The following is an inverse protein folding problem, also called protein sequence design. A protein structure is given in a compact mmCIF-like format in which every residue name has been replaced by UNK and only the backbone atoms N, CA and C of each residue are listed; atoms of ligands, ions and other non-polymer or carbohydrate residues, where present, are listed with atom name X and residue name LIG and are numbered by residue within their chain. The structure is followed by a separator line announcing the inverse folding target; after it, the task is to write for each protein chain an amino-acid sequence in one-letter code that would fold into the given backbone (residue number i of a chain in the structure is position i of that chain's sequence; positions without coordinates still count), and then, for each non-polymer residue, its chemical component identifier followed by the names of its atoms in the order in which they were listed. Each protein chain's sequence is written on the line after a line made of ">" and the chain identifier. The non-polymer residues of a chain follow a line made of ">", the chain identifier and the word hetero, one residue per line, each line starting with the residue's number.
data_IF_580596059925
#
_entry.id   IF_580596059925
#
_cell.length_a   1.000
_cell.length_b   1.000
_cell.length_c   1.000
_cell.angle_alpha   90.00
_cell.angle_beta   90.00
_cell.angle_gamma   90.00
#
_symmetry.space_group_name_H-M   'P 1'
#
loop_
_entity.id
_entity.type
_entity.pdbx_description
1 polymer ?
#
# COMPACT_ATOMS: atom_id res chain seq x y z
N UNK A 1 79.84 -1.69 -0.37
CA UNK A 1 78.55 -2.27 -1.65
C UNK A 1 77.29 -1.15 -1.70
N UNK A 2 76.89 -0.94 -2.61
CA UNK A 2 76.14 -0.23 -2.70
C UNK A 2 74.61 -1.31 -2.15
N UNK A 3 73.81 -0.81 -1.68
CA UNK A 3 72.24 -1.19 -0.76
C UNK A 3 71.42 -1.45 -2.35
N UNK A 4 70.92 -2.73 -2.32
CA UNK A 4 69.85 -2.80 -3.50
C UNK A 4 68.57 -1.89 -3.46
N UNK A 5 68.07 -1.27 -4.77
CA UNK A 5 67.20 -0.57 -4.71
C UNK A 5 65.50 -1.38 -4.63
N UNK A 6 64.75 -1.41 -4.19
CA UNK A 6 63.72 -2.05 -4.06
C UNK A 6 62.69 -1.72 -4.91
N UNK A 7 62.47 -2.36 -6.87
CA UNK A 7 61.66 -1.52 -7.47
C UNK A 7 60.16 -2.14 -7.22
N UNK A 8 59.08 -0.96 -7.37
CA UNK A 8 57.99 -1.55 -7.11
C UNK A 8 57.20 -2.31 -7.87
N UNK A 9 56.58 -3.42 -7.48
CA UNK A 9 55.76 -4.33 -8.12
C UNK A 9 54.82 -3.90 -8.85
N UNK A 10 54.27 -3.99 -10.26
CA UNK A 10 53.32 -3.47 -10.78
C UNK A 10 51.77 -3.53 -10.37
N UNK A 11 50.83 -2.92 -9.47
CA UNK A 11 49.77 -3.62 -9.14
C UNK A 11 49.18 -4.72 -10.17
N UNK A 12 48.60 -6.16 -10.00
CA UNK A 12 47.60 -6.95 -10.60
C UNK A 12 46.73 -6.15 -11.12
N UNK A 13 46.13 -6.50 -12.32
CA UNK A 13 44.85 -6.11 -13.26
C UNK A 13 43.70 -6.35 -12.39
N UNK A 14 42.83 -5.59 -11.68
CA UNK A 14 41.58 -5.97 -11.15
C UNK A 14 40.57 -6.32 -12.09
N UNK A 15 40.37 -7.05 -12.34
CA UNK A 15 39.22 -7.68 -12.89
C UNK A 15 37.94 -7.10 -12.88
N UNK A 16 37.47 -6.19 -14.04
CA UNK A 16 35.95 -5.57 -13.61
C UNK A 16 34.91 -7.10 -14.21
N UNK A 17 34.24 -6.53 -13.06
CA UNK A 17 32.85 -7.58 -13.73
C UNK A 17 32.67 -7.10 -14.96
N UNK A 18 32.32 -7.87 -15.77
CA UNK A 18 31.60 -7.84 -16.85
C UNK A 18 30.07 -7.23 -16.86
N UNK A 19 29.58 -6.13 -16.83
CA UNK A 19 28.27 -5.71 -16.52
C UNK A 19 27.43 -7.47 -17.28
N UNK A 20 26.56 -7.77 -16.40
CA UNK A 20 25.55 -8.53 -16.73
C UNK A 20 24.55 -7.99 -17.79
N UNK A 21 24.14 -8.46 -19.15
CA UNK A 21 23.58 -7.86 -19.69
C UNK A 21 22.20 -7.86 -19.04
N UNK A 22 21.29 -6.54 -19.42
CA UNK A 22 19.92 -7.28 -18.47
C UNK A 22 18.89 -7.28 -19.89
N UNK A 23 18.05 -8.75 -19.40
CA UNK A 23 17.31 -9.45 -20.22
C UNK A 23 16.81 -8.36 -21.09
N UNK A 24 16.37 -8.10 -22.10
CA UNK A 24 15.50 -7.82 -23.28
C UNK A 24 14.53 -7.92 -22.69
N UNK A 25 13.64 -7.57 -22.72
CA UNK A 25 12.10 -7.53 -22.05
C UNK A 25 11.29 -7.98 -23.46
N UNK A 26 11.17 -8.98 -23.24
CA UNK A 26 9.69 -9.93 -24.19
C UNK A 26 8.91 -9.05 -24.09
N UNK A 27 8.18 -8.65 -25.50
CA UNK A 27 6.66 -7.93 -25.57
C UNK A 27 5.62 -9.44 -24.89
N UNK A 28 5.08 -9.19 -24.31
CA UNK A 28 4.10 -9.78 -23.44
C UNK A 28 2.85 -9.32 -24.43
N UNK A 29 1.86 -10.51 -24.44
CA UNK A 29 0.41 -9.90 -24.80
C UNK A 29 -0.21 -10.15 -23.37
N UNK A 30 -0.59 -8.84 -23.15
CA UNK A 30 -1.78 -9.40 -21.67
C UNK A 30 -2.72 -10.51 -22.52
N UNK A 31 -3.41 -11.08 -21.62
CA UNK A 31 -5.06 -11.80 -21.61
C UNK A 31 -5.97 -11.23 -22.41
N UNK A 32 -6.36 -11.25 -23.07
CA UNK A 32 -7.71 -10.71 -23.46
C UNK A 32 -9.26 -11.56 -22.96
N UNK A 33 -9.31 -12.41 -22.62
CA UNK A 33 -10.28 -12.69 -22.09
C UNK A 33 -11.07 -12.41 -20.34
N UNK A 34 -10.08 -10.90 -19.91
CA UNK A 34 -10.48 -10.30 -18.87
C UNK A 34 -11.53 -9.32 -19.20
N UNK A 35 -13.07 -9.31 -18.13
CA UNK A 35 -13.92 -8.38 -18.99
C UNK A 35 -13.02 -7.04 -18.03
N UNK A 36 -13.68 -6.25 -18.99
CA UNK A 36 -13.74 -4.68 -18.44
C UNK A 36 -14.37 -4.46 -17.22
N UNK A 37 -14.12 -3.58 -15.95
CA UNK A 37 -14.87 -3.40 -14.74
C UNK A 37 -15.18 -2.14 -14.59
N UNK A 38 -16.22 -2.13 -14.14
CA UNK A 38 -16.57 -0.64 -13.59
C UNK A 38 -16.49 -0.95 -12.47
N UNK A 39 -16.70 0.22 -11.39
CA UNK A 39 -16.21 -0.24 -9.63
C UNK A 39 -17.17 -0.94 -8.90
N UNK A 40 -18.50 -0.73 -9.87
CA UNK A 40 -19.17 -2.04 -8.46
C UNK A 40 -19.10 -3.27 -8.74
N UNK A 41 -18.16 -3.54 -10.08
CA UNK A 41 -17.62 -5.15 -10.24
C UNK A 41 -16.75 -5.59 -9.18
N UNK A 42 -15.63 -4.11 -8.94
CA UNK A 42 -14.75 -4.58 -8.06
C UNK A 42 -15.48 -5.39 -6.51
N UNK A 43 -14.61 -6.71 -6.34
CA UNK A 43 -14.91 -7.76 -5.04
C UNK A 43 -14.89 -6.42 -3.86
N UNK A 44 -16.37 -6.50 -2.52
CA UNK A 44 -15.67 -5.83 -1.57
C UNK A 44 -16.14 -6.87 -0.34
N UNK A 45 -15.77 -6.42 0.63
CA UNK A 45 -16.36 -7.46 1.85
C UNK A 45 -17.86 -7.50 1.99
N UNK A 46 -18.21 -8.73 2.53
CA UNK A 46 -19.42 -8.55 3.30
C UNK A 46 -19.78 -7.56 4.05
N UNK A 47 -20.89 -6.72 4.45
CA UNK A 47 -20.92 -5.34 4.85
C UNK A 47 -19.99 -4.73 5.13
N UNK A 48 -19.47 -3.84 3.92
CA UNK A 48 -18.42 -3.38 3.75
C UNK A 48 -18.59 -1.63 4.68
N UNK A 49 -17.91 -1.24 5.39
CA UNK A 49 -17.67 -0.30 5.75
C UNK A 49 -16.50 0.96 5.35
N UNK A 50 -15.77 0.28 4.39
CA UNK A 50 -14.62 1.18 3.76
C UNK A 50 -13.53 1.10 5.20
N UNK A 51 -13.74 0.43 6.53
CA UNK A 51 -12.68 0.90 7.72
C UNK A 51 -11.80 -0.35 7.45
N UNK A 52 -10.46 -0.38 7.24
CA UNK A 52 -9.56 -0.91 7.40
C UNK A 52 -8.07 -1.01 8.39
N UNK A 53 -7.19 -1.52 8.46
CA UNK A 53 -6.04 -0.96 9.02
C UNK A 53 -4.71 -2.30 8.75
N UNK A 54 -3.52 -1.35 8.49
CA UNK A 54 -2.49 -1.81 7.96
C UNK A 54 -1.83 -3.01 9.14
N UNK A 55 -1.53 -4.09 8.28
CA UNK A 55 -1.05 -5.50 8.98
C UNK A 55 0.82 -5.89 8.57
N UNK A 56 1.18 -5.16 9.34
CA UNK A 56 2.69 -5.75 9.50
C UNK A 56 2.78 -6.78 10.24
N UNK A 57 3.42 -7.45 9.88
CA UNK A 57 3.94 -8.90 10.79
C UNK A 57 5.53 -8.85 11.25
N UNK A 58 5.84 -9.17 12.05
CA UNK A 58 7.74 -9.54 12.22
C UNK A 58 8.28 -10.97 11.57
N UNK A 59 9.43 -10.87 11.54
CA UNK A 59 9.78 -12.13 10.12
C UNK A 59 8.69 -13.51 10.35
N UNK A 60 8.69 -13.74 11.56
CA UNK A 60 7.82 -14.49 12.26
C UNK A 60 6.57 -14.70 12.94
N UNK A 61 5.48 -14.11 12.82
CA UNK A 61 4.45 -13.60 14.31
C UNK A 61 4.13 -15.27 14.44
N UNK A 62 4.25 -15.37 15.92
CA UNK A 62 3.31 -16.95 16.52
C UNK A 62 1.99 -16.89 16.11
N UNK A 63 1.23 -17.79 16.17
CA UNK A 63 -0.24 -18.22 15.40
C UNK A 63 -1.05 -17.55 16.09
N UNK A 64 -0.52 -17.14 17.37
CA UNK A 64 -1.69 -16.65 18.82
C UNK A 64 -1.53 -15.09 18.40
N UNK A 65 -0.27 -14.39 17.88
CA UNK A 65 -0.16 -12.98 17.74
C UNK A 65 -0.91 -13.17 16.36
N UNK A 66 -0.96 -13.44 15.35
CA UNK A 66 -1.88 -13.35 14.24
C UNK A 66 -3.33 -13.53 14.91
N UNK A 67 -3.89 -14.21 15.47
CA UNK A 67 -5.06 -14.46 15.71
C UNK A 67 -5.37 -13.17 16.61
N UNK A 68 -4.48 -12.97 17.59
CA UNK A 68 -4.65 -11.58 18.51
C UNK A 68 -4.96 -10.61 17.62
N UNK A 69 -4.44 -9.97 16.70
CA UNK A 69 -4.36 -8.85 16.15
C UNK A 69 -5.38 -8.78 15.37
N UNK A 70 -5.71 -10.01 14.42
CA UNK A 70 -7.23 -10.09 13.60
C UNK A 70 -7.87 -9.61 14.62
N UNK A 71 -8.50 -10.69 15.40
CA UNK A 71 -9.17 -10.09 17.07
C UNK A 71 -9.46 -8.81 17.25
N UNK A 72 -8.42 -7.79 17.45
CA UNK A 72 -7.67 -6.73 17.90
C UNK A 72 -9.21 -5.61 16.63
N UNK A 73 -8.48 -6.19 15.25
CA UNK A 73 -9.17 -5.88 13.73
C UNK A 73 -10.59 -5.77 13.95
N UNK A 74 -11.11 -7.05 14.04
CA UNK A 74 -12.61 -7.21 14.16
C UNK A 74 -13.71 -6.43 15.45
N UNK A 75 -12.31 -6.55 17.17
CA UNK A 75 -13.39 -5.73 17.95
C UNK A 75 -13.43 -4.43 17.26
N UNK A 76 -12.72 -3.50 16.33
CA UNK A 76 -12.49 -2.02 15.68
C UNK A 76 -13.64 -2.76 14.43
N UNK A 77 -14.60 -3.32 14.19
CA UNK A 77 -15.23 -3.60 13.35
C UNK A 77 -14.20 -3.55 11.58
N UNK A 78 -13.24 -3.74 11.56
CA UNK A 78 -12.44 -3.38 10.43
C UNK A 78 -12.66 -4.61 9.06
N UNK A 79 -12.89 -3.87 8.23
CA UNK A 79 -13.55 -5.36 6.72
C UNK A 79 -11.93 -5.18 5.68
N UNK A 80 -11.20 -4.15 5.91
CA UNK A 80 -10.38 -3.93 4.91
C UNK A 80 -8.91 -4.54 5.97
N UNK A 81 -7.92 -4.75 5.11
CA UNK A 81 -6.50 -4.79 5.33
C UNK A 81 -5.85 -4.62 4.19
N UNK A 82 -4.41 -4.33 5.18
CA UNK A 82 -3.14 -4.03 3.79
C UNK A 82 -2.31 -5.19 4.87
N UNK A 83 -1.68 -6.57 4.23
CA UNK A 83 -1.10 -7.16 4.85
C UNK A 83 0.32 -7.32 4.76
N UNK A 84 1.30 -6.90 4.95
CA UNK A 84 2.98 -7.45 4.51
C UNK A 84 2.95 -9.01 4.44
N UNK A 85 3.27 -9.32 3.16
CA UNK A 85 4.30 -11.11 2.95
C UNK A 85 5.70 -10.91 2.67
N UNK A 86 6.15 -11.95 2.98
CA UNK A 86 7.83 -12.10 2.74
C UNK A 86 7.68 -13.02 1.95
N UNK A 87 6.94 -13.92 2.08
CA UNK A 87 7.07 -15.89 1.40
C UNK A 87 6.04 -16.02 0.82
N UNK A 88 6.12 -17.21 0.43
CA UNK A 88 4.26 -18.06 0.11
C UNK A 88 4.12 -18.97 1.29
N UNK A 89 5.15 -19.18 2.02
CA UNK A 89 4.78 -19.84 3.59
C UNK A 89 3.91 -19.09 4.55
N UNK A 90 3.89 -17.57 4.37
CA UNK A 90 3.51 -16.68 5.23
C UNK A 90 2.36 -16.55 4.43
N UNK A 91 2.05 -15.85 3.30
CA UNK A 91 0.89 -15.97 2.45
C UNK A 91 -0.20 -17.51 2.55
N UNK A 92 0.53 -18.70 2.60
CA UNK A 92 -0.63 -19.68 3.13
C UNK A 92 -0.93 -19.50 4.12
N UNK A 93 -0.16 -19.19 5.03
CA UNK A 93 -0.68 -18.82 6.92
C UNK A 93 -2.05 -17.86 7.11
N UNK A 94 -1.32 -16.67 6.67
CA UNK A 94 -1.89 -15.28 6.87
C UNK A 94 -3.69 -15.74 5.55
N UNK A 95 -3.67 -15.73 4.77
CA UNK A 95 -4.88 -16.07 3.74
C UNK A 95 -5.93 -16.49 4.07
N UNK A 96 -6.38 -17.63 4.89
CA UNK A 96 -7.17 -18.56 5.60
C UNK A 96 -7.73 -17.71 6.43
N UNK A 97 -6.86 -17.22 7.70
CA UNK A 97 -7.14 -16.59 8.83
C UNK A 97 -8.06 -15.64 8.19
N UNK A 98 -7.57 -14.51 7.11
CA UNK A 98 -7.89 -13.18 6.97
C UNK A 98 -9.05 -13.73 6.29
N UNK A 99 -9.23 -14.44 5.27
CA UNK A 99 -10.95 -15.29 4.52
C UNK A 99 -12.05 -15.32 5.59
N UNK A 100 -11.16 -15.95 6.80
CA UNK A 100 -12.45 -16.80 7.80
C UNK A 100 -12.72 -15.71 8.78
N UNK A 101 -12.18 -14.67 8.91
CA UNK A 101 -12.20 -13.10 9.64
C UNK A 101 -13.23 -12.51 8.72
N UNK A 102 -13.71 -12.96 7.47
CA UNK A 102 -14.29 -11.87 6.75
C UNK A 102 -13.85 -10.55 6.31
N UNK A 103 -12.49 -10.08 6.56
CA UNK A 103 -11.55 -9.22 6.57
C UNK A 103 -10.78 -9.23 5.10
N UNK A 104 -11.16 -8.09 4.12
CA UNK A 104 -11.09 -8.38 2.60
C UNK A 104 -9.60 -7.56 2.99
N UNK A 105 -8.30 -8.47 1.83
CA UNK A 105 -6.93 -8.40 2.39
C UNK A 105 -6.64 -7.49 0.61
N UNK A 106 -5.54 -6.61 0.86
CA UNK A 106 -4.20 -5.90 -0.15
C UNK A 106 -3.26 -6.70 0.19
N UNK A 107 -2.98 -7.58 -0.15
CA UNK A 107 -1.91 -8.38 -0.32
C UNK A 107 -0.07 -7.46 -0.78
N UNK A 108 0.44 -6.86 0.21
CA UNK A 108 1.81 -6.44 -0.33
C UNK A 108 2.86 -7.65 0.02
N UNK A 109 3.67 -7.63 -0.68
CA UNK A 109 4.36 -8.08 -1.27
C UNK A 109 5.88 -7.32 -0.56
N UNK A 110 6.70 -8.31 -0.33
CA UNK A 110 7.68 -7.11 0.97
C UNK A 110 9.31 -7.24 -0.52
N UNK A 111 9.07 -6.81 -1.28
CA UNK A 111 9.83 -5.78 -2.29
C UNK A 111 10.43 -4.59 -2.12
N UNK A 112 11.87 -4.70 -2.72
CA UNK A 112 12.24 -3.54 -2.60
C UNK A 112 12.35 -3.02 -3.92
N UNK A 113 12.19 -1.30 -4.77
CA UNK A 113 12.21 -1.33 -5.91
C UNK A 113 12.90 -1.72 -6.97
N UNK A 114 14.07 -1.87 -6.34
CA UNK A 114 14.95 -2.76 -7.27
C UNK A 114 15.20 -3.92 -7.55
N UNK A 115 14.34 -4.39 -7.15
CA UNK A 115 14.08 -6.00 -6.88
C UNK A 115 12.94 -6.65 -7.79
N UNK A 116 13.78 -7.13 -8.73
CA UNK A 116 12.62 -8.02 -9.80
C UNK A 116 12.31 -9.30 -9.33
N UNK A 117 10.64 -9.32 -8.28
CA UNK A 117 10.17 -10.83 -8.92
C UNK A 117 9.60 -11.32 -10.03
N UNK A 118 9.47 -12.97 -9.96
CA UNK A 118 8.63 -13.36 -10.98
C UNK A 118 7.57 -14.48 -10.55
N UNK A 119 7.42 -14.57 -9.29
CA UNK A 119 6.65 -15.95 -8.78
C UNK A 119 5.47 -14.83 -8.74
N UNK A 120 4.54 -13.54 -9.15
CA UNK A 120 3.42 -13.06 -8.53
C UNK A 120 2.35 -14.11 -9.25
N UNK A 121 2.29 -14.96 -10.78
CA UNK A 121 1.68 -15.73 -11.34
C UNK A 121 1.15 -17.18 -9.90
N UNK A 122 2.63 -17.65 -9.27
CA UNK A 122 2.24 -17.99 -7.98
C UNK A 122 1.37 -18.29 -6.64
N UNK A 123 2.08 -16.60 -6.59
CA UNK A 123 1.21 -16.05 -5.23
C UNK A 123 -0.25 -16.01 -5.61
N UNK A 124 -0.40 -15.41 -6.68
CA UNK A 124 -2.30 -15.16 -6.59
C UNK A 124 -2.23 -16.68 -7.29
N UNK A 125 -1.95 -17.84 -7.75
CA UNK A 125 -2.71 -19.28 -8.16
C UNK A 125 -2.66 -19.51 -6.16
N UNK A 126 -2.28 -19.25 -4.99
CA UNK A 126 -2.17 -19.88 -4.46
C UNK A 126 -3.20 -19.19 -3.17
N UNK A 127 -3.78 -17.66 -3.83
CA UNK A 127 -4.60 -17.02 -3.03
C UNK A 127 -6.02 -17.35 -3.88
N UNK A 128 -6.18 -17.61 -4.89
CA UNK A 128 -7.79 -18.40 -5.36
C UNK A 128 -7.64 -19.67 -4.93
N UNK A 129 -6.44 -20.26 -5.23
CA UNK A 129 -6.92 -21.57 -4.34
C UNK A 129 -7.63 -21.80 -2.98
N UNK A 130 -7.22 -20.83 -1.86
CA UNK A 130 -7.18 -20.67 -0.53
C UNK A 130 -8.97 -19.70 -0.97
N UNK A 131 -9.85 -19.27 -1.37
CA UNK A 131 -10.58 -18.74 -2.03
C UNK A 131 -10.95 -17.19 -1.60
N UNK A 132 -9.51 -16.86 -1.86
CA UNK A 132 -8.96 -15.40 -1.18
C UNK A 132 -8.84 -14.10 -2.58
N UNK A 133 -9.31 -13.35 -2.51
CA UNK A 133 -9.49 -12.33 -4.07
C UNK A 133 -7.69 -11.92 -3.76
N UNK A 134 -7.30 -11.81 -5.00
CA UNK A 134 -5.58 -11.68 -5.13
C UNK A 134 -5.53 -9.84 -5.52
N UNK A 135 -6.05 -9.11 -4.58
CA UNK A 135 -5.56 -7.39 -4.83
C UNK A 135 -4.25 -7.50 -4.32
N UNK A 136 -3.33 -7.44 -5.11
CA UNK A 136 -1.71 -7.63 -5.13
C UNK A 136 -1.10 -5.90 -5.03
N UNK A 137 -0.55 -5.23 -4.29
CA UNK A 137 0.48 -3.96 -4.01
C UNK A 137 1.76 -4.62 -4.50
N UNK A 138 2.06 -4.40 -5.78
CA UNK A 138 3.19 -4.87 -6.53
C UNK A 138 4.17 -4.48 -5.57
N UNK A 139 4.58 -2.71 -5.54
CA UNK A 139 5.75 -2.16 -4.61
C UNK A 139 5.48 -1.13 -3.69
N UNK A 140 6.07 -0.77 -2.63
CA UNK A 140 5.83 0.28 -2.02
C UNK A 140 7.07 1.39 -2.16
N UNK A 141 6.51 2.58 -2.13
CA UNK A 141 7.30 4.22 -1.72
C UNK A 141 8.51 4.17 -3.11
N UNK A 142 8.36 3.70 -4.17
CA UNK A 142 9.64 3.26 -4.75
C UNK A 142 10.02 4.88 -5.08
N UNK A 143 9.81 6.21 -4.89
CA UNK A 143 10.50 7.32 -5.01
C UNK A 143 11.34 7.53 -3.91
N UNK A 144 11.38 6.77 -2.55
CA UNK A 144 11.26 7.23 -1.16
C UNK A 144 12.89 6.49 -1.04
N UNK A 145 13.88 7.14 -0.69
CA UNK A 145 15.31 6.82 -0.63
C UNK A 145 15.27 5.83 0.43
N UNK A 146 15.26 5.57 1.34
CA UNK A 146 14.88 4.99 2.16
C UNK A 146 14.73 3.56 1.67
N UNK A 147 14.04 3.53 0.62
CA UNK A 147 13.77 2.43 0.08
C UNK A 147 14.98 1.41 -1.36
N UNK A 148 15.80 2.33 -0.71
CA UNK A 148 17.08 1.90 -2.12
C UNK A 148 18.07 1.62 -1.33
N UNK A 149 19.28 1.10 -1.89
CA UNK A 149 20.70 0.92 -1.31
C UNK A 149 21.27 2.59 -1.37
N UNK A 150 22.49 3.08 -0.25
CA UNK A 150 22.33 3.86 -0.21
C UNK A 150 21.83 5.31 -0.68
N UNK A 151 20.37 5.13 -0.28
CA UNK A 151 19.50 5.99 -0.83
C UNK A 151 19.52 7.06 -1.92
N UNK A 152 20.44 6.04 -3.28
CA UNK A 152 19.97 6.12 -4.54
C UNK A 152 18.73 5.90 -5.06
N UNK A 153 18.02 6.61 -5.35
CA UNK A 153 16.42 6.15 -6.22
C UNK A 153 17.00 6.13 -8.03
N UNK A 154 16.48 4.61 -8.49
CA UNK A 154 16.86 4.76 -9.71
C UNK A 154 15.50 3.83 -10.63
N UNK A 155 14.62 5.62 -10.63
CA UNK A 155 13.17 5.23 -11.53
C UNK A 155 13.49 4.22 -12.93
N UNK A 156 14.26 4.37 -13.85
CA UNK A 156 14.12 3.34 -14.58
C UNK A 156 14.28 2.25 -14.63
N UNK A 157 15.34 1.45 -13.35
CA UNK A 157 15.10 0.37 -12.77
C UNK A 157 13.79 -0.17 -12.44
N UNK A 158 12.93 0.98 -11.54
CA UNK A 158 11.71 0.76 -10.87
C UNK A 158 11.06 0.00 -12.27
N UNK A 159 10.62 1.53 -12.64
CA UNK A 159 9.87 1.21 -14.43
C UNK A 159 9.87 -0.15 -14.66
N UNK A 160 11.29 -0.70 -15.63
CA UNK A 160 11.26 -2.06 -15.17
C UNK A 160 10.18 -3.01 -14.53
N UNK A 161 10.69 -3.08 -13.79
CA UNK A 161 10.41 -3.90 -12.59
C UNK A 161 8.85 -3.71 -12.06
N UNK A 162 8.59 -2.50 -12.17
CA UNK A 162 6.73 -2.34 -12.40
C UNK A 162 6.08 -2.85 -13.63
N UNK A 163 6.63 -2.53 -14.84
CA UNK A 163 5.75 -3.31 -16.07
C UNK A 163 5.69 -4.37 -15.84
N UNK A 164 7.14 -5.37 -15.94
CA UNK A 164 6.88 -6.86 -15.41
C UNK A 164 5.66 -7.27 -14.45
N UNK A 165 5.70 -7.11 -13.21
CA UNK A 165 5.00 -6.96 -12.42
C UNK A 165 3.64 -6.91 -12.40
N UNK A 166 3.16 -5.65 -13.43
CA UNK A 166 1.61 -5.13 -13.24
C UNK A 166 1.49 -6.16 -14.61
N UNK A 167 2.23 -6.51 -15.55
CA UNK A 167 1.86 -7.98 -16.56
C UNK A 167 1.62 -8.89 -15.96
N UNK A 168 2.65 -9.66 -14.89
CA UNK A 168 2.20 -10.99 -14.90
C UNK A 168 1.15 -11.01 -13.37
N UNK A 169 1.01 -9.67 -12.74
CA UNK A 169 -0.50 -10.12 -11.83
C UNK A 169 -1.62 -10.34 -12.56
N UNK A 170 -1.60 -9.12 -14.02
CA UNK A 170 -2.81 -9.23 -14.64
C UNK A 170 -2.85 -10.92 -15.31
N UNK A 171 -1.99 -11.12 -16.41
CA UNK A 171 -2.24 -12.14 -16.84
C UNK A 171 -2.43 -13.74 -15.44
N UNK A 172 -2.14 -13.78 -14.53
CA UNK A 172 -2.32 -14.58 -13.73
C UNK A 172 -3.74 -14.14 -13.40
N UNK A 173 -4.66 -13.05 -13.99
CA UNK A 173 -5.62 -12.41 -13.16
C UNK A 173 -5.89 -12.11 -11.50
N UNK A 174 -5.16 -11.36 -11.70
CA UNK A 174 -5.07 -10.18 -10.10
C UNK A 174 -5.31 -9.16 -10.58
N UNK A 175 -5.50 -8.40 -9.66
CA UNK A 175 -5.94 -6.87 -9.61
C UNK A 175 -4.56 -6.23 -9.17
N UNK A 176 -4.01 -5.36 -9.99
CA UNK A 176 -2.89 -4.60 -10.09
C UNK A 176 -3.04 -3.57 -8.98
N UNK A 177 -2.18 -3.25 -8.04
CA UNK A 177 -2.25 -2.49 -7.30
C UNK A 177 -0.91 -1.55 -7.28
N UNK A 178 -0.99 -0.11 -7.69
CA UNK A 178 -0.29 0.45 -7.67
C UNK A 178 -0.14 1.36 -6.55
N UNK A 179 1.31 1.73 -6.07
CA UNK A 179 1.65 2.48 -4.82
C UNK A 179 2.34 3.53 -5.17
N UNK A 180 2.19 4.90 -4.98
CA UNK A 180 3.30 6.26 -4.92
C UNK A 180 2.96 7.14 -4.38
N UNK A 181 4.25 8.01 -3.94
CA UNK A 181 4.03 8.75 -3.20
C UNK A 181 4.23 9.91 -3.80
N UNK A 182 4.91 9.93 -5.22
CA UNK A 182 5.57 10.90 -5.92
C UNK A 182 4.31 11.14 -6.91
N UNK A 183 4.05 11.81 -7.34
CA UNK A 183 2.87 12.43 -8.43
C UNK A 183 4.11 12.50 -9.65
N UNK A 184 4.82 12.55 -10.19
CA UNK A 184 5.87 12.66 -10.98
C UNK A 184 6.09 11.00 -11.33
N UNK A 185 6.40 10.26 -10.61
CA UNK A 185 6.72 9.00 -10.62
C UNK A 185 5.49 8.34 -10.73
N UNK A 186 4.22 8.45 -10.38
CA UNK A 186 3.19 8.10 -11.21
C UNK A 186 2.44 8.25 -12.13
N UNK A 187 3.20 9.63 -12.69
CA UNK A 187 2.62 9.62 -14.46
C UNK A 187 3.50 9.12 -15.15
N UNK A 188 4.93 9.14 -14.70
CA UNK A 188 6.02 8.19 -15.42
C UNK A 188 5.67 7.27 -15.63
N UNK A 189 5.02 6.21 -14.75
CA UNK A 189 4.83 4.65 -14.79
C UNK A 189 3.38 4.52 -15.49
N UNK A 190 2.32 5.53 -14.95
CA UNK A 190 1.21 5.33 -16.40
C UNK A 190 1.69 5.64 -17.31
N UNK A 191 2.30 6.52 -18.04
CA UNK A 191 2.67 6.46 -19.64
C UNK A 191 3.29 5.32 -19.77
N UNK A 192 4.35 4.88 -19.31
CA UNK A 192 5.10 3.52 -19.32
C UNK A 192 4.25 2.30 -19.52
N UNK A 193 3.54 2.15 -18.52
CA UNK A 193 2.36 1.22 -18.92
C UNK A 193 1.44 1.25 -20.30
N UNK A 194 0.81 2.21 -20.04
CA UNK A 194 0.36 2.18 -21.07
C UNK A 194 0.58 2.40 -22.57
N UNK A 195 1.78 2.76 -22.74
CA UNK A 195 2.50 2.65 -24.13
C UNK A 195 2.96 0.60 -24.35
N UNK A 196 3.60 0.23 -22.99
CA UNK A 196 3.67 -1.03 -22.83
C UNK A 196 2.80 -2.07 -23.18
N UNK A 197 1.55 -1.58 -22.45
CA UNK A 197 0.86 -2.97 -21.82
C UNK A 197 -0.70 -2.81 -22.90
N UNK A 198 -0.62 -1.49 -23.01
CA UNK A 198 -2.18 -0.91 -23.61
C UNK A 198 -2.85 -0.45 -22.50
N UNK A 199 -4.24 0.07 -22.79
CA UNK A 199 -5.32 0.45 -21.98
C UNK A 199 -5.85 -0.69 -21.01
N UNK A 200 -5.83 -1.87 -21.46
CA UNK A 200 -6.91 -2.92 -20.97
C UNK A 200 -6.30 -3.24 -19.61
N UNK A 201 -4.97 -3.14 -19.47
CA UNK A 201 -4.32 -3.48 -18.04
C UNK A 201 -5.06 -2.10 -16.75
N UNK A 202 -4.98 -0.81 -17.44
CA UNK A 202 -6.03 -0.54 -16.12
C UNK A 202 -7.58 -0.48 -15.88
N UNK A 203 -8.20 -1.64 -16.47
CA UNK A 203 -9.57 -1.74 -16.27
C UNK A 203 -9.24 -2.97 -14.90
N UNK A 204 -8.03 -3.45 -14.77
CA UNK A 204 -8.02 -4.30 -13.41
C UNK A 204 -6.52 -3.86 -12.38
N UNK A 205 -6.53 -2.52 -12.71
CA UNK A 205 -6.02 -1.75 -12.24
C UNK A 205 -6.50 -1.04 -10.44
N UNK A 206 -5.98 -0.73 -9.31
CA UNK A 206 -6.53 0.20 -8.86
C UNK A 206 -4.62 0.84 -7.84
N UNK A 207 -5.31 1.57 -7.27
CA UNK A 207 -4.33 2.23 -6.38
C UNK A 207 -4.41 2.51 -5.05
N UNK A 208 -3.06 2.38 -4.69
CA UNK A 208 -2.71 2.48 -2.95
C UNK A 208 -2.19 4.04 -2.33
N UNK A 209 -2.95 5.00 -2.49
CA UNK A 209 -2.07 6.00 -1.48
C UNK A 209 -1.92 6.07 -0.23
N UNK A 210 -0.64 6.88 0.28
CA UNK A 210 -0.25 6.86 1.43
C UNK A 210 -0.83 7.99 1.51
N UNK A 211 -1.79 8.05 2.88
CA UNK A 211 -2.36 9.65 3.06
C UNK A 211 -2.02 9.88 5.28
N UNK A 212 -1.11 10.64 4.71
CA UNK A 212 -0.48 10.53 6.45
C UNK A 212 -0.27 12.62 6.57
N UNK A 213 -1.35 12.38 7.52
CA UNK A 213 -1.83 14.19 7.98
C UNK A 213 -1.38 14.69 8.83
N UNK A 214 0.43 14.14 9.55
CA UNK A 214 1.04 14.87 9.68
C UNK A 214 0.26 15.08 11.16
N UNK A 215 0.52 16.69 11.93
CA UNK A 215 -0.58 17.19 12.92
C UNK A 215 -1.61 17.84 11.88
N UNK A 216 -1.95 17.98 10.90
CA UNK A 216 -2.96 18.25 10.28
C UNK A 216 -4.23 18.13 10.65
N UNK A 217 -4.92 18.97 10.39
CA UNK A 217 -6.54 18.64 10.60
C UNK A 217 -7.43 17.97 9.96
N UNK A 218 -7.87 16.67 9.92
CA UNK A 218 -8.81 15.72 8.58
C UNK A 218 -9.15 16.66 7.49
N UNK A 219 -9.46 17.50 7.72
CA UNK A 219 -10.13 18.70 6.29
C UNK A 219 -8.88 19.37 5.67
N UNK A 220 -7.51 19.39 6.42
CA UNK A 220 -6.49 19.75 5.19
C UNK A 220 -6.19 19.61 3.68
N UNK A 221 -6.10 20.62 3.51
CA UNK A 221 -5.82 20.14 1.84
C UNK A 221 -4.76 20.93 0.98
N UNK A 222 -4.01 21.85 1.62
CA UNK A 222 -2.97 22.67 1.35
C UNK A 222 -2.02 22.12 0.25
N UNK A 223 -1.71 20.94 0.60
CA UNK A 223 -0.62 19.99 0.35
C UNK A 223 -0.86 19.06 0.25
N UNK A 224 -0.13 17.69 0.02
CA UNK A 224 0.07 16.11 -0.45
C UNK A 224 0.22 15.57 1.25
N UNK A 225 0.36 16.26 2.74
CA UNK A 225 0.71 16.02 3.81
C UNK A 225 -0.29 16.10 4.22
N UNK A 226 -1.52 15.11 3.92
CA UNK A 226 -2.77 15.05 4.33
C UNK A 226 -3.63 14.30 4.04
N UNK A 227 -4.79 13.34 4.84
CA UNK A 227 -5.77 12.57 4.77
C UNK A 227 -6.21 12.14 3.38
N UNK A 228 -6.73 13.69 3.47
CA UNK A 228 -7.28 13.85 2.28
C UNK A 228 -6.02 13.79 0.81
N UNK A 229 -4.61 13.32 0.40
CA UNK A 229 -4.01 13.44 -0.93
C UNK A 229 -4.16 12.30 -1.50
N UNK A 230 -5.48 11.50 -1.37
CA UNK A 230 -5.73 10.59 -2.15
C UNK A 230 -6.44 11.54 -3.52
N UNK A 231 -6.84 12.34 -3.14
CA UNK A 231 -7.60 13.52 -4.04
C UNK A 231 -6.73 14.06 -5.28
N UNK A 232 -5.11 13.98 -4.86
CA UNK A 232 -3.93 14.89 -6.27
C UNK A 232 -4.21 13.43 -6.44
N UNK A 233 -3.93 12.46 -5.93
CA UNK A 233 -3.99 11.17 -7.03
C UNK A 233 -5.09 11.00 -8.04
N UNK A 234 -6.54 10.95 -7.42
CA UNK A 234 -7.35 10.83 -8.41
C UNK A 234 -7.40 11.93 -9.78
N UNK A 235 -7.11 12.83 -9.62
CA UNK A 235 -6.93 13.87 -10.80
C UNK A 235 -5.80 13.18 -11.50
N UNK A 236 -4.50 13.29 -10.95
CA UNK A 236 -3.73 12.52 -12.04
C UNK A 236 -4.05 11.33 -12.58
N UNK A 237 -5.18 10.32 -12.08
CA UNK A 237 -5.72 9.34 -13.16
C UNK A 237 -7.27 9.40 -14.08
N UNK A 238 -7.94 10.03 -13.35
CA UNK A 238 -8.60 11.05 -14.64
C UNK A 238 -8.10 11.89 -15.58
N UNK A 239 -6.86 12.68 -15.65
CA UNK A 239 -5.97 12.86 -16.66
C UNK A 239 -5.59 12.19 -17.28
N UNK A 240 -4.54 11.16 -17.14
CA UNK A 240 -3.66 10.12 -17.63
C UNK A 240 -4.53 9.08 -18.60
N UNK A 241 -5.55 8.66 -17.47
CA UNK A 241 -5.99 7.56 -18.29
C UNK A 241 -7.95 7.87 -18.39
N UNK A 242 -8.03 8.87 -17.64
CA UNK A 242 -9.26 9.53 -18.01
C UNK A 242 -10.76 8.82 -17.43
N UNK A 243 -10.30 7.87 -16.38
CA UNK A 243 -11.10 8.02 -15.22
C UNK A 243 -9.83 7.12 -14.06
N UNK A 244 -10.94 7.32 -12.68
CA UNK A 244 -10.35 6.59 -11.49
C UNK A 244 -10.69 5.55 -11.33
N UNK A 245 -9.91 4.50 -10.43
CA UNK A 245 -9.41 3.61 -10.07
C UNK A 245 -10.14 3.61 -9.12
N UNK A 246 -10.44 2.16 -8.63
CA UNK A 246 -10.66 2.14 -7.12
C UNK A 246 -9.34 2.97 -6.66
N UNK A 247 -9.55 3.22 -5.37
CA UNK A 247 -9.16 3.56 -4.26
C UNK A 247 -8.86 3.01 -2.59
N UNK A 248 -7.47 2.26 -2.32
CA UNK A 248 -7.68 1.87 -1.08
C UNK A 248 -6.76 2.20 -0.39
N UNK A 249 -6.86 3.46 0.44
CA UNK A 249 -5.13 4.22 1.12
C UNK A 249 -4.74 2.96 2.13
N UNK A 250 -3.57 2.93 1.38
CA UNK A 250 -2.78 1.46 2.15
C UNK A 250 -1.79 2.04 3.58
N UNK A 251 -1.29 3.28 3.85
CA UNK A 251 -0.91 3.78 4.96
C UNK A 251 -1.55 4.94 5.46
N UNK A 252 -1.09 5.96 6.37
CA UNK A 252 -1.92 6.96 6.62
C UNK A 252 -2.09 6.88 8.05
N UNK A 253 -2.97 8.12 8.44
CA UNK A 253 -3.52 8.48 9.92
C UNK A 253 -2.54 9.81 10.42
N UNK A 254 -2.65 9.44 11.51
CA UNK A 254 -1.87 10.38 12.08
C UNK A 254 -1.27 9.88 13.37
N UNK A 255 0.17 10.25 13.36
CA UNK A 255 1.19 9.87 14.47
C UNK A 255 1.27 10.74 15.82
N UNK A 256 0.55 9.92 16.48
CA UNK A 256 0.56 10.47 18.29
C UNK A 256 1.81 11.16 18.88
N UNK A 257 1.71 12.58 19.13
CA UNK A 257 2.99 13.15 19.03
C UNK A 257 3.69 14.23 18.30
N UNK A 258 2.61 13.91 16.98
CA UNK A 258 3.23 14.60 16.06
C UNK A 258 3.26 16.15 15.90
N UNK A 259 4.16 16.57 15.64
CA UNK A 259 4.37 18.38 15.96
C UNK A 259 5.00 19.08 14.24
N UNK A 260 4.28 18.08 13.26
CA UNK A 260 5.75 18.41 11.80
C UNK A 260 5.51 19.86 11.34
N UNK A 261 4.08 20.62 11.15
CA UNK A 261 3.80 21.87 11.09
C UNK A 261 3.53 22.58 12.17
N UNK A 262 4.34 24.08 13.03
CA UNK A 262 4.11 24.33 13.91
C UNK A 262 2.78 25.34 13.56
N UNK A 263 1.99 25.49 12.56
CA UNK A 263 0.97 25.99 12.66
C UNK A 263 -0.27 25.34 13.29
N UNK A 264 -0.34 23.97 13.63
CA UNK A 264 -0.96 23.46 14.10
C UNK A 264 -0.37 22.54 15.49
N UNK A 265 -1.25 22.06 16.47
CA UNK A 265 -0.78 21.48 17.97
C UNK A 265 -0.62 20.05 17.82
N UNK A 266 0.38 20.00 18.52
CA UNK A 266 0.88 18.54 18.78
C UNK A 266 -0.28 17.27 18.77
N UNK A 267 0.02 16.69 18.05
CA UNK A 267 -1.47 15.12 17.77
C UNK A 267 -1.13 14.26 19.62
N UNK A 268 -1.92 14.92 20.47
CA UNK A 268 -1.94 14.18 21.48
C UNK A 268 -3.12 13.18 21.91
N UNK A 269 -3.44 12.78 22.74
CA UNK A 269 -4.45 11.69 22.77
C UNK A 269 -6.29 12.06 22.46
N UNK A 270 -6.33 13.26 22.53
CA UNK A 270 -7.71 13.75 22.26
C UNK A 270 -7.65 14.15 20.36
N UNK A 271 -6.78 14.63 20.28
CA UNK A 271 -6.48 15.02 18.64
C UNK A 271 -6.31 13.89 17.90
N UNK A 272 -5.86 12.87 18.76
CA UNK A 272 -5.66 11.77 17.97
C UNK A 272 -6.77 10.67 18.16
N UNK A 273 -7.89 10.57 19.08
CA UNK A 273 -9.34 10.16 18.64
C UNK A 273 -10.09 10.77 18.19
N UNK A 274 -9.75 12.50 18.20
CA UNK A 274 -11.13 13.30 17.47
C UNK A 274 -10.67 12.41 15.75
N UNK A 275 -9.64 13.06 15.68
CA UNK A 275 -8.82 12.71 13.59
C UNK A 275 -9.83 11.55 13.57
N UNK A 276 -9.34 10.33 14.54
CA UNK A 276 -9.59 9.12 13.90
C UNK A 276 -10.77 9.03 14.04
N UNK A 277 -12.14 9.43 14.94
CA UNK A 277 -13.53 9.40 14.65
C UNK A 277 -13.89 10.05 13.36
N UNK A 278 -13.65 11.41 13.57
CA UNK A 278 -13.95 11.78 12.27
C UNK A 278 -13.93 11.52 10.80
N UNK A 279 -12.20 10.80 10.74
CA UNK A 279 -12.06 9.80 9.40
C UNK A 279 -12.71 8.70 9.26
N UNK A 280 -13.04 7.99 9.98
CA UNK A 280 -13.86 6.32 10.30
C UNK A 280 -15.06 7.06 9.72
N UNK A 281 -16.07 8.03 10.22
CA UNK A 281 -16.81 8.66 10.49
C UNK A 281 -17.51 9.12 8.40
N UNK A 282 -16.34 9.37 8.25
CA UNK A 282 -16.62 9.83 6.40
C UNK A 282 -17.43 8.39 5.66
N UNK A 283 -17.23 7.39 6.04
CA UNK A 283 -17.67 6.20 5.67
C UNK A 283 -19.07 5.72 5.66
N UNK A 284 -19.63 6.62 6.97
CA UNK A 284 -21.06 6.13 7.34
C UNK A 284 -21.62 7.61 6.80
N UNK A 285 -21.42 8.72 7.11
CA UNK A 285 -21.95 9.87 6.98
C UNK A 285 -22.01 10.25 5.29
N UNK A 286 -20.74 9.96 4.49
CA UNK A 286 -20.95 10.07 3.17
C UNK A 286 -20.37 11.34 2.95
N UNK A 287 -19.57 11.89 4.12
CA UNK A 287 -18.80 12.93 3.65
C UNK A 287 -17.59 13.28 4.00
N UNK A 288 -16.74 13.92 3.59
CA UNK A 288 -15.31 14.26 3.79
C UNK A 288 -14.85 15.28 4.91
N UNK A 289 -14.07 15.73 5.79
CA UNK A 289 -14.48 16.72 6.01
C UNK A 289 -13.89 17.95 6.13
N UNK A 290 -13.42 18.29 4.66
CA UNK A 290 -13.63 19.29 3.81
C UNK A 290 -14.97 19.92 3.41
N UNK A 291 -15.84 18.87 3.75
CA UNK A 291 -17.44 19.10 3.28
C UNK A 291 -18.18 18.67 2.31
N UNK A 292 -16.74 17.89 1.15
CA UNK A 292 -17.01 17.38 -0.14
C UNK A 292 -17.70 15.84 0.15
N UNK A 293 -18.52 15.11 -0.84
CA UNK A 293 -19.24 13.93 -0.58
C UNK A 293 -18.05 13.04 -0.90
N UNK A 294 -18.00 11.61 0.00
CA UNK A 294 -17.18 10.72 -0.04
C UNK A 294 -17.07 10.19 -1.41
N UNK A 295 -16.41 10.08 -2.42
CA UNK A 295 -16.18 9.81 -3.38
C UNK A 295 -15.90 8.19 -3.46
N UNK A 296 -16.62 7.50 -4.92
CA UNK A 296 -16.99 6.11 -5.06
C UNK A 296 -16.16 5.17 -4.81
N UNK A 297 -14.91 6.05 -5.95
CA UNK A 297 -13.48 5.59 -5.83
C UNK A 297 -12.70 4.86 -4.91
N UNK A 298 -12.89 5.72 -3.73
CA UNK A 298 -12.54 5.30 -2.34
C UNK A 298 -13.23 4.32 -1.52
N UNK A 299 -12.40 3.57 -1.88
CA UNK A 299 -13.10 1.77 -1.25
C UNK A 299 -13.13 1.48 0.35
N UNK A 300 -11.45 1.92 0.44
CA UNK A 300 -11.20 1.78 1.87
C UNK A 300 -10.26 2.63 2.53
N UNK A 301 -10.40 2.92 3.89
CA UNK A 301 -8.89 3.50 4.31
C UNK A 301 -8.21 2.92 5.41
N UNK A 302 -7.36 2.37 5.40
CA UNK A 302 -6.16 1.58 6.15
C UNK A 302 -5.26 2.16 6.85
N UNK A 303 -5.37 2.80 7.84
CA UNK A 303 -3.91 3.84 8.63
C UNK A 303 -2.99 2.67 9.00
N UNK A 304 -1.77 3.29 9.30
CA UNK A 304 -1.11 2.62 9.91
C UNK A 304 -0.71 2.91 11.27
N UNK A 305 -0.26 1.64 11.93
CA UNK A 305 -1.12 0.31 12.16
C UNK A 305 -1.35 -0.35 13.08
N UNK A 306 -1.96 -1.39 12.93
CA UNK A 306 -2.84 -2.13 14.21
C UNK A 306 -1.60 -2.46 15.50
N UNK A 307 -0.85 -2.80 15.09
CA UNK A 307 0.08 -3.24 16.17
C UNK A 307 1.52 -3.04 16.16
N UNK A 308 2.61 -3.09 17.04
CA UNK A 308 4.38 -3.01 16.51
C UNK A 308 5.00 -1.91 17.89
N UNK A 309 5.77 -2.65 18.18
CA UNK A 309 6.58 -2.55 19.37
C UNK A 309 7.49 -1.19 19.89
N UNK A 310 8.30 -1.23 18.36
CA UNK A 310 9.21 0.25 17.36
C UNK A 310 8.67 1.04 17.29
N UNK A 311 7.17 1.36 16.73
CA UNK A 311 6.30 1.87 16.26
C UNK A 311 5.57 2.81 16.47
N UNK A 312 5.28 4.43 17.18
CA UNK A 312 4.31 5.10 17.91
C UNK A 312 3.24 5.22 17.08
N UNK A 313 3.23 5.04 15.88
CA UNK A 313 1.88 4.78 15.24
C UNK A 313 0.53 3.42 15.19
N UNK A 314 1.62 2.55 15.95
CA UNK A 314 0.81 1.61 16.28
C UNK A 314 -0.17 1.65 17.44
N UNK A 315 -1.74 1.62 17.32
CA UNK A 315 -2.92 1.71 18.17
C UNK A 315 -2.57 0.73 19.14
N UNK A 316 -1.73 -0.91 19.37
CA UNK A 316 -1.49 -1.56 20.21
C UNK A 316 0.00 -2.24 20.13
N UNK A 317 0.40 -2.39 21.35
CA UNK A 317 1.61 -2.75 21.62
C UNK A 317 2.82 -1.64 21.33
N UNK A 318 2.72 -0.35 21.25
CA UNK A 318 3.50 0.39 21.28
C UNK A 318 4.63 1.03 22.45
N UNK A 319 5.72 0.69 22.37
CA UNK A 319 6.69 1.08 23.69
C UNK A 319 5.74 2.29 24.10
N UNK A 320 4.99 3.62 24.11
CA UNK A 320 4.78 4.73 24.22
C UNK A 320 2.83 3.80 24.71
N UNK A 321 2.75 3.05 24.55
CA UNK A 321 1.72 2.21 25.28
C UNK A 321 0.40 2.28 24.32
N UNK A 322 -0.86 1.50 24.28
CA UNK A 322 -2.13 1.26 23.39
C UNK A 322 -2.84 2.85 23.38
N UNK A 323 -3.61 2.61 22.12
CA UNK A 323 -3.96 4.31 21.98
C UNK A 323 -5.71 4.00 22.21
N UNK A 324 -5.41 3.82 23.78
CA UNK A 324 -6.90 3.17 24.08
C UNK A 324 -8.14 4.10 23.97
N UNK A 325 -7.97 5.38 24.10
CA UNK A 325 -9.11 6.41 24.19
C UNK A 325 -9.14 6.65 22.39
N UNK A 326 -8.14 6.45 21.56
CA UNK A 326 -9.15 6.45 20.34
C UNK A 326 -9.61 4.65 20.04
N UNK A 327 -9.10 3.69 20.55
CA UNK A 327 -9.81 2.65 20.37
C UNK A 327 -11.02 2.62 20.48
N UNK A 328 -11.32 2.93 21.82
CA UNK A 328 -13.04 2.50 22.50
C UNK A 328 -13.43 3.53 21.67
N UNK A 329 -12.90 4.91 21.35
CA UNK A 329 -13.96 5.90 20.48
C UNK A 329 -14.46 5.32 19.74
N UNK A 330 -13.58 4.01 18.35
CA UNK A 330 -13.79 4.18 16.95
C UNK A 330 -14.69 3.09 17.37
N UNK A 331 -14.62 2.28 18.56
CA UNK A 331 -16.03 0.82 18.78
C UNK A 331 -17.00 1.71 18.98
N UNK A 332 -17.36 3.02 19.82
CA UNK A 332 -17.94 3.62 20.19
C UNK A 332 -19.06 4.17 18.75
N UNK A 333 -18.57 3.94 18.19
CA UNK A 333 -19.31 4.72 16.35
C UNK A 333 -20.27 3.39 16.20
N UNK A 334 -21.31 3.87 15.57
CA UNK A 334 -22.50 2.65 15.23
C UNK A 334 -22.25 2.04 14.43
N UNK A 335 -22.47 0.99 14.04
CA UNK A 335 -22.51 -0.10 13.31
C UNK A 335 -23.09 0.46 11.95
N UNK A 336 -22.51 0.14 10.41
CA UNK A 336 -22.95 0.69 9.33
C UNK A 336 -22.84 -0.05 8.64
N UNK A 337 -23.35 0.04 7.29
CA UNK A 337 -22.87 -0.71 6.17
C UNK A 337 -22.66 0.44 4.86
N UNK A 338 -21.61 0.64 4.89
CA UNK A 338 -21.48 1.83 3.50
C UNK A 338 -22.18 1.41 2.29
N UNK A 339 -22.87 2.75 1.74
CA UNK A 339 -23.62 2.79 0.67
C UNK A 339 -22.56 3.71 -0.30
N UNK A 340 -23.05 2.77 -1.36
CA UNK A 340 -22.30 3.48 -2.92
C UNK A 340 -23.46 4.08 -3.87
N UNK A 341 -23.26 5.23 -4.75
CA UNK A 341 -23.90 5.78 -5.57
C UNK A 341 -24.64 4.77 -6.53
N UNK A 342 -24.10 3.58 -6.65
CA UNK A 342 -25.13 2.87 -7.86
C UNK A 342 -25.61 1.82 -6.71
N UNK A 343 -25.85 1.76 -5.63
CA UNK A 343 -26.98 0.78 -4.77
C UNK A 343 -28.09 1.68 -4.40
#
# INVERSE_FOLDING_TARGET
>A
PPTPTNTPVPPTPTNTPTPTATPTPRPMSLRDDLPAMSLADWPRPAGDNGWGMHFVIDSYPSEEEIDRNIQRMLDMRMKWAVVLYGDEIQLQKLAPRFRDSGIMVIWRKMLRPYEAYYDWGRDIQILKDLGVVPYMQIYNEPSVAQEWPEGQSNQAVFLENLVAATEAVYNAGGYVGLQFVSENWLIDALNLIKQREGEAVFQRMFFIPHSYGMNHPPSYTEDINAVLSFRIFALIFQEQIGFIPPMIVGEGGWKWGATDDGRYPMVNDDLHRDYYVELYSWFRTGMLSNGEPLPDYLFAFCPWLIAHKMDDNAFYDSFAGDRVITIEAIKAIPEFTRRFSWE
#
